data_IF_052957547136
#
_entry.id   IF_052957547136
#
_cell.length_a   1.000
_cell.length_b   1.000
_cell.length_c   1.000
_cell.angle_alpha   90.00
_cell.angle_beta   90.00
_cell.angle_gamma   90.00
#
_symmetry.space_group_name_H-M   'P 1'
#
loop_
_entity.id
_entity.type
_entity.pdbx_description
1 polymer ?
#
# COMPACT_ATOMS: atom_id res chain seq x y z
N UNK A 1 15.63 -30.96 7.07
CA UNK A 1 14.68 -30.42 6.08
C UNK A 1 13.74 -30.35 5.79
N UNK A 2 12.82 -28.94 5.96
CA UNK A 2 11.45 -29.75 5.70
C UNK A 2 10.72 -28.69 4.00
N UNK A 3 10.34 -30.10 3.72
CA UNK A 3 9.45 -29.80 2.05
C UNK A 3 8.29 -29.46 2.29
N UNK A 4 8.04 -28.41 1.60
CA UNK A 4 6.70 -27.43 2.24
C UNK A 4 6.32 -28.36 0.15
N UNK A 5 5.03 -29.26 1.01
CA UNK A 5 4.45 -30.03 -0.23
C UNK A 5 2.76 -28.91 -0.61
N UNK A 6 3.88 -28.34 -1.91
CA UNK A 6 2.48 -27.61 -2.44
C UNK A 6 1.68 -28.15 -3.03
N UNK A 7 0.33 -28.96 -2.33
CA UNK A 7 -0.79 -29.83 -3.10
C UNK A 7 -1.53 -28.90 -4.00
N UNK A 8 -0.93 -29.04 -5.01
CA UNK A 8 -1.69 -28.86 -6.54
C UNK A 8 -3.01 -29.38 -6.68
N UNK A 9 -4.22 -29.08 -5.96
CA UNK A 9 -4.93 -29.72 -6.19
C UNK A 9 -5.76 -28.96 -7.28
N UNK A 10 -6.62 -29.88 -8.37
CA UNK A 10 -6.97 -29.31 -9.18
C UNK A 10 -7.99 -28.72 -9.12
N UNK A 11 -8.20 -27.51 -10.47
CA UNK A 11 -9.07 -26.74 -9.63
C UNK A 11 -11.05 -27.19 -10.11
N UNK A 12 -11.38 -26.82 -9.06
CA UNK A 12 -12.80 -26.84 -9.18
C UNK A 12 -13.69 -26.97 -10.78
N UNK A 13 -14.07 -28.14 -11.32
CA UNK A 13 -14.70 -27.52 -12.56
C UNK A 13 -15.48 -26.38 -12.61
N UNK A 14 -15.83 -25.37 -13.18
CA UNK A 14 -16.24 -24.07 -13.58
C UNK A 14 -15.81 -22.82 -12.78
N UNK A 15 -14.78 -23.57 -11.84
CA UNK A 15 -14.15 -22.07 -11.60
C UNK A 15 -12.81 -21.58 -12.02
N UNK A 16 -12.54 -22.38 -13.02
CA UNK A 16 -10.99 -22.02 -13.72
C UNK A 16 -11.07 -20.53 -13.83
N UNK A 17 -10.97 -19.71 -12.93
CA UNK A 17 -10.43 -18.16 -13.27
C UNK A 17 -9.20 -18.07 -14.38
N UNK A 18 -9.02 -17.79 -15.32
CA UNK A 18 -7.57 -17.40 -15.87
C UNK A 18 -6.98 -16.65 -15.35
N UNK A 19 -5.91 -16.82 -14.49
CA UNK A 19 -4.94 -16.20 -13.31
C UNK A 19 -4.57 -15.09 -13.84
N UNK A 20 -5.52 -13.65 -13.66
CA UNK A 20 -4.97 -12.74 -14.03
C UNK A 20 -3.49 -12.15 -13.27
N UNK A 21 -2.40 -11.56 -13.57
CA UNK A 21 -1.51 -11.00 -12.35
C UNK A 21 -1.91 -10.15 -11.35
N UNK A 22 -1.77 -10.16 -10.24
CA UNK A 22 -2.21 -9.31 -8.87
C UNK A 22 -2.06 -8.21 -9.49
N UNK A 23 -2.90 -7.47 -9.41
CA UNK A 23 -2.40 -5.44 -9.53
C UNK A 23 -1.44 -5.34 -8.66
N UNK A 24 -0.46 -4.42 -9.36
CA UNK A 24 0.30 -3.87 -8.78
C UNK A 24 0.18 -2.76 -7.46
N UNK A 25 0.20 -3.08 -6.40
CA UNK A 25 0.07 -1.97 -5.38
C UNK A 25 1.05 -1.06 -5.31
N UNK A 26 1.02 -0.34 -5.17
CA UNK A 26 2.19 1.17 -4.70
C UNK A 26 1.74 1.96 -3.18
N UNK A 27 3.05 2.09 -2.80
CA UNK A 27 3.12 2.81 -1.45
C UNK A 27 2.73 4.79 -2.01
N UNK A 28 1.43 4.76 -1.33
CA UNK A 28 1.24 6.15 -1.54
C UNK A 28 2.21 7.43 -0.99
N UNK A 29 2.77 7.28 -0.13
CA UNK A 29 4.28 7.95 0.01
C UNK A 29 5.73 8.15 -0.90
N UNK A 30 6.08 6.66 -0.62
CA UNK A 30 7.27 6.59 -1.88
C UNK A 30 7.16 6.14 -3.16
N UNK A 31 5.84 5.82 -3.44
CA UNK A 31 5.56 4.71 -4.48
C UNK A 31 6.27 3.60 -5.11
N UNK A 32 7.08 2.99 -4.26
CA UNK A 32 7.61 1.46 -4.38
C UNK A 32 6.33 1.05 -4.79
N UNK A 33 6.86 -0.01 -4.79
CA UNK A 33 5.60 -1.45 -4.92
C UNK A 33 5.70 -2.14 -3.51
N UNK A 34 4.39 -2.93 -3.13
CA UNK A 34 3.87 -3.48 -1.75
C UNK A 34 3.92 -4.93 -2.25
N UNK A 35 4.66 -5.95 -1.70
CA UNK A 35 4.18 -6.97 -1.49
C UNK A 35 3.62 -7.75 -0.46
N UNK A 36 4.08 -7.16 1.09
CA UNK A 36 3.32 -7.47 1.94
C UNK A 36 1.90 -7.60 2.04
N UNK A 37 0.96 -8.21 2.23
CA UNK A 37 -0.89 -8.19 2.38
C UNK A 37 -1.65 -6.82 3.25
N UNK A 38 -0.72 -6.70 4.00
CA UNK A 38 -0.91 -5.62 5.07
C UNK A 38 -0.91 -4.45 4.67
N UNK A 39 0.45 -4.21 4.01
CA UNK A 39 0.83 -2.92 3.70
C UNK A 39 0.12 -2.86 2.47
N UNK A 40 -0.32 -4.26 1.63
CA UNK A 40 -1.59 -3.59 0.50
C UNK A 40 -2.68 -2.90 0.72
N UNK A 41 -3.14 -3.82 2.09
CA UNK A 41 -4.27 -3.30 2.26
C UNK A 41 -4.09 -1.44 2.54
N UNK A 42 -2.95 -1.41 3.62
CA UNK A 42 -2.67 0.10 4.05
C UNK A 42 -2.38 1.27 2.71
N UNK A 43 -2.25 0.59 1.71
CA UNK A 43 -1.80 1.44 0.84
C UNK A 43 -0.22 2.05 1.43
N UNK A 44 0.96 1.46 2.53
CA UNK A 44 1.33 1.95 2.78
C UNK A 44 2.60 1.16 3.37
N UNK A 45 3.75 1.22 2.37
CA UNK A 45 4.71 0.36 2.89
C UNK A 45 5.34 0.61 4.88
N UNK A 46 6.05 0.02 4.94
CA UNK A 46 6.22 -0.43 6.69
C UNK A 46 6.89 0.99 6.65
N UNK A 47 8.04 1.56 6.04
CA UNK A 47 8.91 2.89 6.56
C UNK A 47 8.20 3.90 6.19
N UNK A 48 7.02 3.74 5.44
CA UNK A 48 6.13 5.18 5.38
C UNK A 48 4.76 5.18 6.11
N UNK A 49 4.94 4.17 7.25
CA UNK A 49 3.87 4.27 7.99
C UNK A 49 4.39 4.59 9.27
N UNK A 50 5.58 4.43 10.07
CA UNK A 50 5.74 4.81 11.16
C UNK A 50 6.59 6.06 10.75
N UNK A 51 6.52 7.14 9.46
CA UNK A 51 6.95 8.08 9.71
C UNK A 51 5.71 9.24 9.87
N UNK A 52 6.30 10.38 10.19
CA UNK A 52 4.85 11.08 10.48
C UNK A 52 4.15 11.75 9.65
N UNK A 53 3.05 12.25 9.33
CA UNK A 53 1.98 12.73 8.26
C UNK A 53 2.87 13.85 7.97
N UNK A 54 2.70 14.84 6.94
CA UNK A 54 3.91 15.24 6.16
C UNK A 54 2.59 16.66 6.59
N UNK A 55 2.97 17.38 7.52
CA UNK A 55 2.07 18.66 7.64
C UNK A 55 2.31 19.76 6.33
N UNK A 56 0.70 19.41 5.39
CA UNK A 56 0.26 20.17 4.62
C UNK A 56 0.98 22.18 5.01
N UNK A 57 2.06 23.15 4.83
CA UNK A 57 2.43 24.25 4.71
C UNK A 57 1.78 24.66 3.76
N UNK A 58 0.85 25.71 3.83
CA UNK A 58 0.14 26.28 2.45
C UNK A 58 0.95 27.44 3.05
N UNK A 59 1.77 28.36 1.69
CA UNK A 59 2.11 29.84 1.79
C UNK A 59 1.06 30.73 1.17
N UNK A 60 0.57 31.39 2.11
CA UNK A 60 -0.50 31.76 1.59
C UNK A 60 -0.59 33.50 2.31
N UNK A 61 -0.91 34.63 1.78
CA UNK A 61 -0.77 35.70 2.19
C UNK A 61 -2.21 35.47 2.97
N UNK A 62 -1.92 36.26 4.56
CA UNK A 62 -2.41 35.97 5.89
C UNK A 62 -2.09 38.43 6.10
N UNK A 63 -3.84 38.84 6.09
CA UNK A 63 -3.57 39.71 6.86
C UNK A 63 -3.34 39.78 8.28
N UNK A 64 -2.41 40.36 8.80
CA UNK A 64 -1.85 40.92 9.67
C UNK A 64 -3.42 41.22 10.77
N UNK A 65 -3.71 40.46 11.77
CA UNK A 65 -4.77 40.85 12.86
C UNK A 65 -3.97 42.19 13.67
N UNK A 66 -4.94 43.60 13.85
CA UNK A 66 -4.64 44.50 14.04
C UNK A 66 -4.49 44.28 15.96
N UNK A 67 -3.47 44.90 15.85
CA UNK A 67 -3.04 44.71 17.93
C UNK A 67 -1.76 44.94 18.12
N UNK A 68 -1.29 46.10 17.89
CA UNK A 68 -0.57 46.38 19.61
C UNK A 68 -0.95 47.27 20.45
#
# INVERSE_FOLDING_TARGET
MSEQNGSTEPPIPGTAVARRPAPVVRCRRCHRPLRNPESRWEKLGRHCADAPAPTRVYVIDQDHLPGT
#
